data_IF_770270137352
#
_entry.id   IF_770270137352
#
_cell.length_a   1.000
_cell.length_b   1.000
_cell.length_c   1.000
_cell.angle_alpha   90.00
_cell.angle_beta   90.00
_cell.angle_gamma   90.00
#
_symmetry.space_group_name_H-M   'P 1'
#
loop_
_entity.id
_entity.type
_entity.pdbx_description
1 polymer ?
#
# COMPACT_ATOMS: atom_id res chain seq x y z
N UNK A 1 7.38 -46.87 -36.44
CA UNK A 1 7.53 -45.40 -35.43
C UNK A 1 6.81 -44.00 -36.13
N UNK A 2 5.28 -43.94 -35.57
CA UNK A 2 4.80 -42.85 -35.96
C UNK A 2 5.18 -41.58 -35.29
N UNK A 3 5.71 -40.61 -35.01
CA UNK A 3 5.54 -39.47 -34.22
C UNK A 3 4.47 -38.95 -33.52
N UNK A 4 4.16 -39.33 -32.17
CA UNK A 4 3.07 -38.37 -32.26
C UNK A 4 3.31 -37.32 -31.59
N UNK A 5 2.08 -36.27 -32.27
CA UNK A 5 2.34 -34.71 -31.77
C UNK A 5 1.36 -35.02 -30.69
N UNK A 6 2.62 -34.29 -29.23
CA UNK A 6 1.86 -33.98 -28.34
C UNK A 6 1.15 -32.79 -28.64
N UNK A 7 -0.06 -32.55 -27.96
CA UNK A 7 -0.40 -31.16 -28.42
C UNK A 7 -0.03 -30.01 -27.29
N UNK A 8 0.12 -29.19 -27.65
CA UNK A 8 1.31 -27.65 -27.38
C UNK A 8 0.15 -28.04 -25.99
N UNK A 9 0.35 -28.09 -24.59
CA UNK A 9 -0.39 -28.27 -23.19
C UNK A 9 -0.12 -26.12 -23.23
N UNK A 10 -1.22 -25.47 -23.61
CA UNK A 10 -1.55 -23.78 -23.67
C UNK A 10 -1.16 -23.59 -21.84
N UNK A 11 0.38 -23.38 -22.32
CA UNK A 11 1.12 -23.06 -20.76
C UNK A 11 0.21 -21.38 -20.56
N UNK A 12 -0.92 -21.24 -21.03
CA UNK A 12 -1.36 -19.70 -20.62
C UNK A 12 -1.79 -19.92 -18.95
N UNK A 13 -2.22 -21.03 -18.30
CA UNK A 13 -2.48 -21.04 -16.88
C UNK A 13 -1.20 -20.94 -16.07
N UNK A 14 -0.11 -20.63 -16.44
CA UNK A 14 1.23 -20.18 -15.46
C UNK A 14 1.65 -18.96 -15.88
N UNK A 15 1.06 -17.96 -16.81
CA UNK A 15 1.34 -16.92 -16.69
C UNK A 15 1.59 -15.95 -15.90
N UNK A 16 2.35 -15.24 -15.21
CA UNK A 16 2.26 -14.21 -13.90
C UNK A 16 1.21 -13.24 -14.60
N UNK A 17 0.13 -12.65 -13.93
CA UNK A 17 -0.89 -11.76 -13.84
C UNK A 17 -0.38 -10.84 -14.58
N UNK A 18 -0.70 -10.11 -16.27
CA UNK A 18 0.06 -8.87 -16.35
C UNK A 18 -0.59 -7.37 -15.60
N UNK A 19 0.85 -7.29 -15.08
CA UNK A 19 0.40 -6.20 -13.86
C UNK A 19 0.44 -4.99 -14.08
N UNK A 20 -0.27 -3.82 -14.26
CA UNK A 20 -0.24 -2.26 -14.37
C UNK A 20 0.43 -1.92 -13.36
N UNK A 21 1.37 -0.83 -13.50
CA UNK A 21 2.41 0.17 -13.00
C UNK A 21 1.42 1.59 -12.86
N UNK A 22 1.19 2.34 -11.33
CA UNK A 22 0.43 3.54 -11.62
C UNK A 22 1.92 4.52 -11.54
N UNK A 23 1.54 5.84 -11.84
CA UNK A 23 2.02 6.85 -11.90
C UNK A 23 2.41 7.16 -10.53
N UNK A 24 3.46 7.18 -9.63
CA UNK A 24 4.23 7.31 -8.43
C UNK A 24 3.59 8.46 -7.72
N UNK A 25 3.09 8.59 -6.87
CA UNK A 25 2.47 9.59 -5.54
C UNK A 25 3.20 9.96 -4.68
N UNK A 26 4.54 11.24 -4.19
CA UNK A 26 4.88 11.17 -2.98
C UNK A 26 3.95 11.58 -1.60
N UNK A 27 4.23 10.52 -0.95
CA UNK A 27 3.47 11.31 0.15
C UNK A 27 4.43 11.85 0.94
N UNK A 28 4.21 12.95 1.46
CA UNK A 28 5.16 13.79 2.75
C UNK A 28 4.52 13.63 3.77
N UNK A 29 4.99 13.37 4.71
CA UNK A 29 4.58 12.87 6.07
C UNK A 29 5.27 13.73 6.91
N UNK A 30 4.38 14.76 8.24
CA UNK A 30 5.18 15.55 8.62
C UNK A 30 4.84 15.42 9.88
N UNK A 31 5.57 15.02 11.15
CA UNK A 31 5.28 14.87 12.75
C UNK A 31 5.29 16.34 13.30
N UNK A 32 4.33 17.25 13.17
CA UNK A 32 4.14 18.47 14.00
C UNK A 32 4.59 18.14 15.79
N UNK A 33 4.30 17.53 16.22
CA UNK A 33 4.37 17.05 17.23
C UNK A 33 5.66 17.06 18.05
N UNK A 34 5.79 17.92 19.06
CA UNK A 34 7.22 17.87 19.63
C UNK A 34 7.66 16.99 20.96
N UNK A 35 6.23 16.50 21.13
CA UNK A 35 6.32 15.20 22.28
C UNK A 35 5.96 13.67 22.08
N UNK A 36 5.20 13.38 21.05
CA UNK A 36 4.31 12.52 20.52
C UNK A 36 4.75 11.66 19.11
N UNK A 37 5.09 10.55 19.15
CA UNK A 37 5.17 10.28 17.81
C UNK A 37 4.10 9.80 16.85
N UNK A 38 4.23 9.56 15.92
CA UNK A 38 2.93 9.01 14.98
C UNK A 38 3.24 7.81 13.95
N UNK A 39 2.33 6.91 14.22
CA UNK A 39 2.51 5.73 13.55
C UNK A 39 1.32 5.78 12.33
N UNK A 40 1.48 5.94 11.03
CA UNK A 40 1.20 6.38 10.06
C UNK A 40 0.81 5.04 8.90
N UNK A 41 -0.17 4.53 9.17
CA UNK A 41 -0.74 3.30 8.39
C UNK A 41 -0.92 4.19 6.89
N UNK A 42 -0.46 3.32 5.37
CA UNK A 42 -1.26 3.88 4.52
C UNK A 42 -1.71 2.42 4.08
N UNK A 43 -3.15 2.17 3.85
CA UNK A 43 -4.23 1.08 3.69
C UNK A 43 -4.10 0.93 2.38
N UNK A 44 -3.85 -0.38 1.84
CA UNK A 44 -3.74 -0.75 0.57
C UNK A 44 -4.91 -1.67 0.51
N UNK A 45 -6.09 -1.37 -0.68
CA UNK A 45 -7.62 -1.98 -1.09
C UNK A 45 -6.61 -3.20 -1.25
N UNK A 46 -7.65 -4.35 -1.03
CA UNK A 46 -7.69 -5.78 -1.39
C UNK A 46 -7.76 -5.62 -3.37
N UNK A 47 -7.71 -4.84 -4.06
CA UNK A 47 -7.52 -4.69 -5.20
C UNK A 47 -5.97 -4.47 -6.05
N UNK A 48 -5.53 -3.81 -5.06
CA UNK A 48 -3.98 -3.52 -5.09
C UNK A 48 -2.52 -4.20 -4.79
N UNK A 49 -2.03 -4.84 -5.30
CA UNK A 49 -0.51 -6.12 -4.87
C UNK A 49 0.85 -5.09 -4.04
N UNK A 50 0.98 -4.01 -4.46
CA UNK A 50 2.39 -3.73 -3.38
C UNK A 50 1.77 -2.12 -3.59
N UNK A 51 3.10 -1.20 -2.33
CA UNK A 51 3.80 -0.56 -2.64
C UNK A 51 4.90 -0.62 -2.61
N UNK A 52 5.79 -1.00 -3.73
CA UNK A 52 7.07 -0.52 -3.75
C UNK A 52 8.18 -0.06 -2.71
N UNK A 53 8.62 -0.71 -2.12
CA UNK A 53 10.03 -0.56 -1.56
C UNK A 53 9.75 -0.51 -0.04
N UNK A 54 8.37 -1.05 0.51
CA UNK A 54 7.95 -1.13 1.43
C UNK A 54 7.46 -2.84 2.18
N UNK A 55 7.77 -3.43 2.86
CA UNK A 55 7.03 -4.45 3.45
C UNK A 55 5.27 -4.16 4.08
N UNK A 56 4.30 -4.76 3.14
CA UNK A 56 3.31 -4.84 4.06
C UNK A 56 2.52 -5.35 5.23
N UNK A 57 2.48 -4.86 6.38
CA UNK A 57 2.03 -5.14 7.73
C UNK A 57 0.68 -4.73 7.71
N UNK A 58 -0.19 -6.23 8.68
CA UNK A 58 -1.65 -6.12 9.05
C UNK A 58 -1.46 -5.21 9.98
N UNK A 59 -2.56 -4.49 9.73
CA UNK A 59 -3.40 -3.12 10.26
C UNK A 59 -4.25 -4.22 11.71
N UNK A 60 -3.37 -3.71 13.13
CA UNK A 60 -3.70 -4.86 13.52
C UNK A 60 -5.44 -4.76 13.93
N UNK A 61 -5.62 -3.36 14.53
CA UNK A 61 -6.87 -2.70 14.85
C UNK A 61 -8.45 -3.14 13.72
N UNK A 62 -7.91 -3.52 12.23
CA UNK A 62 -9.03 -3.54 11.27
C UNK A 62 -8.52 -5.01 10.07
N UNK A 63 -7.52 -5.25 10.87
CA UNK A 63 -6.93 -6.91 9.65
C UNK A 63 -7.03 -6.55 8.41
N UNK A 64 -6.82 -5.20 8.09
CA UNK A 64 -6.33 -4.33 6.73
C UNK A 64 -4.60 -4.43 6.07
N UNK A 65 -4.67 -4.77 5.61
CA UNK A 65 -2.96 -4.71 4.67
C UNK A 65 -2.66 -3.51 4.52
N UNK A 66 -1.54 -2.78 5.21
CA UNK A 66 -0.61 -1.50 4.34
C UNK A 66 0.74 -1.38 4.81
N UNK A 67 1.65 -0.30 4.32
CA UNK A 67 2.25 -0.08 4.89
C UNK A 67 2.49 1.04 6.47
N UNK A 68 3.72 0.83 6.95
CA UNK A 68 3.78 1.56 8.09
C UNK A 68 5.02 2.47 8.33
N UNK A 69 4.55 3.58 8.98
CA UNK A 69 6.03 4.61 8.92
C UNK A 69 5.59 5.06 10.29
N UNK A 70 7.00 5.09 10.99
CA UNK A 70 7.25 5.72 12.57
C UNK A 70 7.91 7.18 12.05
N UNK A 71 7.09 8.26 12.57
CA UNK A 71 7.47 9.37 12.97
C UNK A 71 7.86 9.90 14.37
N UNK A 72 9.11 10.32 14.05
CA UNK A 72 9.57 10.78 15.57
C UNK A 72 9.19 12.40 15.30
N UNK A 73 8.90 12.87 16.93
CA UNK A 73 8.47 14.28 17.52
C UNK A 73 9.53 15.14 16.36
N UNK A 74 8.67 15.95 15.67
CA UNK A 74 9.61 17.38 14.95
C UNK A 74 10.03 16.90 13.77
N UNK A 75 10.18 15.23 13.47
CA UNK A 75 10.35 14.58 11.78
C UNK A 75 9.32 15.00 10.64
N UNK A 76 10.13 15.24 9.60
CA UNK A 76 9.68 15.22 8.25
C UNK A 76 10.24 13.94 7.34
N UNK A 77 9.26 13.05 6.78
CA UNK A 77 9.71 12.03 5.69
C UNK A 77 8.77 12.60 4.26
N UNK A 78 9.56 11.34 3.59
CA UNK A 78 9.09 11.81 1.88
C UNK A 78 9.21 10.05 1.77
N UNK A 79 8.37 9.46 0.79
CA UNK A 79 8.17 8.49 0.36
C UNK A 79 7.19 8.41 -1.11
N UNK A 80 7.88 8.15 -2.12
CA UNK A 80 6.92 7.72 -2.76
C UNK A 80 6.44 6.11 -2.89
N UNK A 81 5.32 6.06 -3.46
CA UNK A 81 3.97 5.04 -3.04
C UNK A 81 4.04 5.11 -4.83
N UNK A 82 3.98 3.67 -5.03
CA UNK A 82 3.84 2.94 -6.23
C UNK A 82 2.63 1.85 -6.07
N UNK A 83 1.33 1.99 -6.44
CA UNK A 83 0.59 1.25 -6.18
C UNK A 83 1.16 -0.16 -7.31
N UNK A 84 -0.05 -1.21 -7.73
CA UNK A 84 0.12 -1.99 -9.00
C UNK A 84 -1.02 -2.53 -8.60
N UNK A 85 -1.71 -2.63 -10.37
CA UNK A 85 -3.04 -4.03 -10.43
C UNK A 85 -2.76 -4.94 -11.39
N UNK A 86 -3.71 -5.69 -10.61
CA UNK A 86 -3.83 -7.24 -11.97
C UNK A 86 -4.77 -6.28 -13.02
N UNK A 87 -3.76 -6.46 -14.68
CA UNK A 87 -4.41 -5.45 -15.47
C UNK A 87 -6.16 -5.81 -16.02
N UNK A 88 -6.40 -6.93 -15.49
CA UNK A 88 -7.69 -7.32 -15.57
C UNK A 88 -8.71 -6.41 -14.93
N UNK A 89 -8.21 -6.10 -13.94
CA UNK A 89 -9.00 -5.38 -12.58
C UNK A 89 -8.75 -3.78 -12.81
N UNK A 90 -7.35 -3.55 -13.62
CA UNK A 90 -7.42 -2.06 -14.09
C UNK A 90 -8.47 -1.28 -15.37
N UNK A 91 -8.79 -2.73 -16.46
CA UNK A 91 -9.36 -2.68 -17.35
C UNK A 91 -11.09 -2.44 -16.68
N UNK A 92 -11.22 -2.85 -16.24
CA UNK A 92 -12.62 -2.97 -15.19
C UNK A 92 -13.06 -0.86 -14.59
N UNK A 93 -12.13 -0.90 -13.92
CA UNK A 93 -12.17 0.51 -13.14
C UNK A 93 -12.78 1.58 -14.00
N UNK A 94 -13.86 1.68 -14.12
CA UNK A 94 -14.00 3.08 -14.89
C UNK A 94 -13.86 4.66 -14.36
N UNK A 95 -13.14 5.44 -15.11
CA UNK A 95 -12.57 6.45 -14.32
C UNK A 95 -11.17 6.51 -14.26
N UNK A 96 -10.53 6.00 -14.26
CA UNK A 96 -9.15 5.69 -14.00
C UNK A 96 -8.67 6.43 -12.75
N UNK A 97 -9.19 6.71 -11.74
CA UNK A 97 -9.52 7.82 -10.26
C UNK A 97 -9.28 6.54 -8.96
N UNK A 98 -9.01 6.47 -8.63
CA UNK A 98 -9.12 5.53 -7.67
C UNK A 98 -9.17 6.31 -5.95
N UNK A 99 -9.03 5.71 -4.80
CA UNK A 99 -8.80 6.43 -3.18
C UNK A 99 -8.02 5.65 -2.50
N UNK A 100 -7.15 5.84 -1.60
CA UNK A 100 -6.56 4.80 -0.72
C UNK A 100 -6.56 5.67 0.52
N UNK A 101 -6.79 5.14 1.71
CA UNK A 101 -6.52 5.37 2.70
C UNK A 101 -5.45 5.47 3.25
N UNK A 102 -5.64 6.68 3.98
CA UNK A 102 -4.25 6.89 5.29
C UNK A 102 -4.65 7.10 6.51
N UNK A 103 -4.25 6.30 7.63
CA UNK A 103 -4.76 6.17 8.60
C UNK A 103 -3.51 6.57 9.75
N UNK A 104 -3.58 7.51 10.90
CA UNK A 104 -2.60 7.79 11.22
C UNK A 104 -3.09 7.39 13.24
N UNK A 105 -2.31 7.18 14.07
CA UNK A 105 -2.22 6.75 15.27
C UNK A 105 -1.38 7.28 16.08
N UNK A 106 -1.85 8.21 17.03
CA UNK A 106 -0.67 9.04 17.91
C UNK A 106 -0.16 8.25 19.07
N UNK A 107 0.92 7.68 19.17
CA UNK A 107 1.60 7.07 20.14
C UNK A 107 2.25 8.18 21.52
N UNK A 108 2.78 7.68 22.84
CA UNK A 108 3.54 7.95 23.74
C UNK A 108 4.77 7.80 23.58
N UNK A 109 5.23 6.82 23.28
CA UNK A 109 6.60 6.35 22.56
C UNK A 109 6.73 5.35 21.25
N UNK A 110 7.33 6.15 20.52
CA UNK A 110 7.81 5.14 19.34
C UNK A 110 8.50 3.92 19.54
N UNK A 111 8.49 3.34 18.77
CA UNK A 111 9.53 1.97 18.10
C UNK A 111 10.06 2.52 16.99
N UNK A 112 11.63 2.38 16.65
CA UNK A 112 12.61 2.27 15.78
C UNK A 112 12.07 1.43 14.94
N UNK A 113 11.22 0.41 15.07
CA UNK A 113 10.65 -0.91 14.69
C UNK A 113 9.28 -1.17 14.02
N UNK A 114 8.98 -1.83 12.81
CA UNK A 114 7.56 -1.63 12.61
C UNK A 114 6.73 -2.77 13.87
N UNK A 115 6.39 -2.19 14.89
CA UNK A 115 5.87 -2.69 15.99
C UNK A 115 4.37 -3.00 15.50
N UNK A 116 4.11 -3.40 15.99
CA UNK A 116 1.74 -3.62 15.88
C UNK A 116 1.62 -2.95 17.23
N UNK A 117 1.35 -1.92 17.05
CA UNK A 117 1.09 -0.68 17.89
C UNK A 117 -0.28 -1.53 18.62
N UNK A 118 -0.42 -1.81 20.14
CA UNK A 118 -1.71 -2.40 20.65
C UNK A 118 -2.30 -1.21 21.17
N UNK A 119 -3.81 -0.97 20.69
CA UNK A 119 -4.70 -0.16 21.01
C UNK A 119 -4.94 0.57 22.47
N UNK A 120 -4.11 -0.23 23.50
CA UNK A 120 -4.11 0.40 24.72
C UNK A 120 -3.17 1.78 24.70
N UNK A 121 -2.02 1.96 24.33
CA UNK A 121 -1.03 2.89 23.54
C UNK A 121 -1.12 4.23 22.76
N UNK A 122 -2.56 4.17 22.15
CA UNK A 122 -2.96 4.74 21.47
C UNK A 122 -3.71 6.12 22.11
N UNK A 123 -3.23 7.35 21.90
CA UNK A 123 -3.82 8.72 21.93
C UNK A 123 -4.58 9.13 21.34
N UNK A 124 -5.22 8.65 19.94
CA UNK A 124 -6.00 9.60 18.81
C UNK A 124 -5.71 8.54 17.87
N UNK A 125 -6.65 8.42 17.01
CA UNK A 125 -6.36 8.10 15.34
C UNK A 125 -7.68 8.66 14.67
N UNK A 126 -7.32 9.23 13.40
CA UNK A 126 -7.73 9.80 12.52
C UNK A 126 -7.37 9.14 10.90
N UNK A 127 -8.09 9.39 9.82
CA UNK A 127 -8.08 8.61 8.66
C UNK A 127 -8.33 9.74 7.72
N UNK A 128 -8.02 9.63 6.84
CA UNK A 128 -7.87 10.52 5.61
C UNK A 128 -8.01 9.62 4.29
N UNK A 129 -8.67 10.12 3.31
CA UNK A 129 -8.76 9.67 1.50
C UNK A 129 -7.91 10.29 1.12
N UNK A 130 -7.43 10.02 0.09
CA UNK A 130 -6.50 11.07 -1.18
C UNK A 130 -6.84 9.78 -2.08
N UNK A 131 -7.25 10.42 -2.85
CA UNK A 131 -7.73 10.71 -4.34
C UNK A 131 -6.60 10.36 -5.41
N UNK A 132 -6.34 9.79 -6.44
CA UNK A 132 -5.39 9.73 -6.84
C UNK A 132 -5.74 9.42 -7.96
N UNK A 133 -5.11 9.74 -9.89
CA UNK A 133 -5.40 9.64 -10.92
C UNK A 133 -4.13 8.45 -11.46
N UNK A 134 -4.63 7.50 -12.09
CA UNK A 134 -3.52 6.66 -12.92
C UNK A 134 -3.59 7.14 -14.46
N UNK A 135 -1.98 6.99 -15.13
CA UNK A 135 -1.56 6.96 -16.21
C UNK A 135 -1.35 5.89 -16.72
N UNK A 136 -2.13 5.73 -18.33
CA UNK A 136 -1.81 4.66 -19.29
C UNK A 136 0.03 4.25 -18.86
N UNK A 137 0.83 3.32 -18.84
CA UNK A 137 2.01 3.50 -18.83
C UNK A 137 1.88 2.35 -20.10
N UNK A 138 2.82 3.23 -21.35
CA UNK A 138 2.57 2.92 -22.64
C UNK A 138 3.92 2.39 -22.83
#
# INVERSE_FOLDING_TARGET
FKPSTAAADDDTNNRPPDLVEFGSVNLYLNNLSRVHHLVVYVVVSDMYLQILGKPFVLIPSEGRKGCQFSLKPGSVTSTAIRLVLPANVAQETSGRTASFQVQYAVVQSGSDTPVAVADSTLLDRATLTIPYDWTTIH
#
